data_IF_233474937029
#
_entry.id   IF_233474937029
#
_cell.length_a   1.000
_cell.length_b   1.000
_cell.length_c   1.000
_cell.angle_alpha   90.00
_cell.angle_beta   90.00
_cell.angle_gamma   90.00
#
_symmetry.space_group_name_H-M   'P 1'
#
loop_
_entity.id
_entity.type
_entity.pdbx_description
1 polymer ?
#
# COMPACT_ATOMS: atom_id res chain seq x y z
N UNK A 1 5.01 -8.75 40.00
CA UNK A 1 4.31 -8.68 40.74
C UNK A 1 3.15 -7.60 40.10
N UNK A 2 1.92 -8.21 39.43
CA UNK A 2 1.21 -6.88 38.51
C UNK A 2 0.07 -6.48 39.42
N UNK A 3 0.16 -5.26 39.75
CA UNK A 3 -0.67 -4.61 40.00
C UNK A 3 -2.21 -3.57 38.82
N UNK A 4 -3.25 -4.08 38.89
CA UNK A 4 -4.14 -3.18 37.94
C UNK A 4 -4.52 -2.16 39.22
N UNK A 5 -4.22 -0.80 38.17
CA UNK A 5 -4.56 -0.17 38.07
C UNK A 5 -5.02 0.40 36.43
N UNK A 6 -6.33 1.11 36.42
CA UNK A 6 -7.32 2.13 35.59
C UNK A 6 -6.62 2.09 34.01
N UNK A 7 -7.68 1.83 32.96
CA UNK A 7 -8.35 2.62 31.58
C UNK A 7 -7.17 2.87 31.12
N UNK A 8 -5.96 2.58 30.17
CA UNK A 8 -4.77 2.64 30.16
C UNK A 8 -4.78 3.05 28.31
N UNK A 9 -5.03 4.31 28.22
CA UNK A 9 -4.28 4.11 26.75
C UNK A 9 -3.03 4.01 26.57
N UNK A 10 -2.21 2.78 25.85
CA UNK A 10 -0.87 2.41 25.66
C UNK A 10 -0.76 3.20 24.58
N UNK A 11 0.45 4.38 25.16
CA UNK A 11 1.40 4.83 24.24
C UNK A 11 2.60 4.46 23.95
N UNK A 12 2.73 3.46 22.90
CA UNK A 12 4.29 3.43 22.56
C UNK A 12 5.02 3.88 21.66
N UNK A 13 5.54 4.87 22.65
CA UNK A 13 6.62 5.72 22.23
C UNK A 13 8.14 4.56 21.65
N UNK A 14 7.94 4.18 20.83
CA UNK A 14 9.18 3.16 20.55
C UNK A 14 9.80 3.58 19.05
N UNK A 15 11.22 3.92 18.92
CA UNK A 15 11.89 4.43 17.64
C UNK A 15 12.64 3.32 17.70
N UNK A 16 12.26 1.98 16.75
CA UNK A 16 12.79 1.07 16.25
C UNK A 16 13.43 1.07 14.87
N UNK A 17 14.56 1.21 14.64
CA UNK A 17 15.79 1.12 13.37
C UNK A 17 15.45 -0.46 13.19
N UNK A 18 15.19 -1.00 12.37
CA UNK A 18 15.42 -2.29 11.80
C UNK A 18 15.11 -2.57 9.92
N UNK A 19 15.75 -3.09 9.41
CA UNK A 19 15.79 -3.39 7.62
C UNK A 19 14.16 -4.14 7.65
N UNK A 20 14.13 -4.31 6.15
CA UNK A 20 13.14 -4.53 4.96
C UNK A 20 12.46 -5.90 5.68
N UNK A 21 13.29 -6.59 6.56
CA UNK A 21 12.29 -7.95 7.38
C UNK A 21 11.14 -7.32 8.58
N UNK A 22 11.12 -5.90 8.38
CA UNK A 22 9.76 -5.66 9.43
C UNK A 22 8.97 -5.05 8.45
N UNK A 23 8.55 -4.66 7.12
CA UNK A 23 7.60 -4.31 6.32
C UNK A 23 6.67 -5.22 6.22
N UNK A 24 7.64 -6.88 5.91
CA UNK A 24 6.61 -7.32 5.62
C UNK A 24 5.76 -8.00 7.10
N UNK A 25 6.49 -8.19 7.62
CA UNK A 25 5.12 -8.32 9.10
C UNK A 25 4.69 -7.40 9.55
N UNK A 26 4.63 -6.07 9.36
CA UNK A 26 3.80 -4.86 9.77
C UNK A 26 3.27 -4.91 8.62
N UNK A 27 2.67 -5.21 7.57
CA UNK A 27 1.86 -5.10 6.06
C UNK A 27 1.06 -6.54 6.72
N UNK A 28 0.93 -8.07 7.12
CA UNK A 28 0.62 -8.89 7.94
C UNK A 28 -0.22 -8.64 8.88
N UNK A 29 0.59 -7.82 9.72
CA UNK A 29 -0.30 -7.76 10.98
C UNK A 29 -1.51 -6.62 11.16
N UNK A 30 -1.52 -5.74 10.12
CA UNK A 30 -2.42 -4.98 9.71
C UNK A 30 -3.46 -5.92 8.76
N UNK A 31 -3.21 -6.57 8.53
CA UNK A 31 -4.68 -7.09 7.53
C UNK A 31 -5.38 -7.96 8.49
N UNK A 32 -4.55 -8.85 9.30
CA UNK A 32 -5.70 -9.65 10.69
C UNK A 32 -6.15 -9.13 11.41
N UNK A 33 -5.54 -7.95 11.76
CA UNK A 33 -6.13 -6.79 12.94
C UNK A 33 -7.62 -6.01 11.81
N UNK A 34 -7.25 -5.98 10.66
CA UNK A 34 -8.64 -5.13 10.08
C UNK A 34 -9.37 -6.11 10.01
N UNK A 35 -9.56 -6.87 10.31
CA UNK A 35 -11.38 -7.97 9.71
C UNK A 35 -11.94 -7.86 11.55
N UNK A 36 -10.98 -6.87 12.25
CA UNK A 36 -11.80 -6.83 14.06
C UNK A 36 -11.59 -5.72 14.26
N UNK A 37 -11.69 -4.71 13.69
CA UNK A 37 -11.71 -3.28 13.88
C UNK A 37 -12.47 -2.41 12.87
N UNK A 38 -13.26 -2.09 13.57
CA UNK A 38 -14.39 -0.86 12.28
C UNK A 38 -13.58 -0.18 12.00
N UNK A 39 -13.70 -0.02 10.20
CA UNK A 39 -12.98 0.90 9.50
C UNK A 39 -13.47 2.58 10.19
N UNK A 40 -12.56 3.71 10.64
CA UNK A 40 -12.85 4.74 10.79
C UNK A 40 -12.95 5.86 9.20
N UNK A 41 -14.26 5.89 8.47
CA UNK A 41 -14.62 6.46 7.76
C UNK A 41 -13.96 7.33 7.50
N UNK A 42 -13.91 8.53 8.34
CA UNK A 42 -13.28 9.68 8.96
C UNK A 42 -11.68 9.62 8.17
N UNK A 43 -11.12 8.38 8.66
CA UNK A 43 -9.42 8.41 8.48
C UNK A 43 -9.88 7.95 6.79
N UNK A 44 -10.11 6.90 6.46
CA UNK A 44 -10.68 6.66 5.06
C UNK A 44 -10.24 7.71 4.14
N UNK A 45 -11.67 8.67 4.15
CA UNK A 45 -11.63 9.75 3.77
C UNK A 45 -10.94 11.14 3.60
N UNK A 46 -10.09 11.51 4.59
CA UNK A 46 -9.36 11.97 4.72
C UNK A 46 -7.59 11.87 4.06
N UNK A 47 -7.75 10.35 4.51
CA UNK A 47 -6.75 9.75 3.15
C UNK A 47 -6.76 9.42 1.50
N UNK A 48 -8.17 9.15 1.70
CA UNK A 48 -8.11 9.44 -0.16
C UNK A 48 -8.34 10.45 -0.73
N UNK A 49 -8.75 11.34 0.22
CA UNK A 49 -8.30 13.39 0.13
C UNK A 49 -6.68 13.22 -0.02
N UNK A 50 -5.71 13.03 0.55
CA UNK A 50 -3.91 13.06 0.95
C UNK A 50 -4.06 12.13 -0.42
N UNK A 51 -4.01 10.84 -0.75
CA UNK A 51 -3.43 10.16 -2.01
C UNK A 51 -4.18 10.70 -3.28
N UNK A 52 -5.50 10.91 -3.92
CA UNK A 52 -6.17 12.42 -4.74
C UNK A 52 -4.44 13.11 -5.07
N UNK A 53 -3.77 14.04 -3.70
CA UNK A 53 -3.19 15.02 -4.36
C UNK A 53 -1.42 14.13 -4.71
N UNK A 54 -1.60 13.15 -4.28
CA UNK A 54 -0.62 12.56 -4.47
C UNK A 54 -0.16 11.88 -5.91
N UNK A 55 -1.41 11.50 -5.69
CA UNK A 55 -1.69 10.86 -7.74
C UNK A 55 -1.50 11.77 -8.66
N UNK A 56 -2.30 13.16 -8.42
CA UNK A 56 -2.11 14.51 -9.24
C UNK A 56 -0.71 15.07 -9.77
N UNK A 57 -0.01 14.79 -8.63
CA UNK A 57 1.81 15.08 -8.89
C UNK A 57 2.02 13.83 -9.82
N UNK A 58 1.73 12.51 -9.40
CA UNK A 58 2.04 11.11 -10.55
C UNK A 58 1.66 11.65 -11.72
N UNK A 59 0.51 11.51 -11.82
CA UNK A 59 -0.22 12.50 -13.34
C UNK A 59 0.51 13.16 -14.42
N UNK A 60 0.84 14.17 -13.28
CA UNK A 60 1.49 15.49 -14.05
C UNK A 60 2.51 14.70 -14.82
N UNK A 61 3.80 14.11 -13.52
CA UNK A 61 4.90 13.50 -13.71
C UNK A 61 4.99 12.50 -15.23
N UNK A 62 3.96 11.25 -14.74
CA UNK A 62 3.53 10.58 -15.99
C UNK A 62 3.06 11.08 -17.64
N UNK A 63 2.88 11.86 -17.20
CA UNK A 63 2.72 12.57 -18.82
C UNK A 63 3.88 13.44 -19.43
N UNK A 64 4.78 13.97 -18.81
CA UNK A 64 6.06 13.51 -19.07
C UNK A 64 7.29 12.72 -19.26
N UNK A 65 7.04 11.61 -18.79
CA UNK A 65 7.69 9.91 -18.60
C UNK A 65 6.88 8.88 -18.43
N UNK A 66 7.48 7.55 -19.24
CA UNK A 66 6.92 6.43 -19.09
C UNK A 66 6.81 5.85 -17.44
N UNK A 67 8.31 6.22 -16.66
CA UNK A 67 7.73 5.88 -15.71
C UNK A 67 8.19 7.35 -14.58
N UNK A 68 8.33 6.71 -13.26
CA UNK A 68 8.17 8.16 -12.26
C UNK A 68 9.84 8.58 -12.06
N UNK A 69 10.69 7.77 -12.68
CA UNK A 69 12.44 8.33 -12.63
C UNK A 69 12.42 8.91 -14.40
N UNK A 70 11.75 8.73 -15.00
CA UNK A 70 11.98 8.82 -16.73
C UNK A 70 11.61 7.66 -17.79
N UNK A 71 12.14 7.33 -18.47
CA UNK A 71 11.96 6.11 -19.66
C UNK A 71 11.80 4.84 -19.22
N UNK A 72 12.78 4.38 -18.42
CA UNK A 72 13.44 3.61 -17.97
C UNK A 72 12.34 3.23 -16.37
N UNK A 73 11.76 1.44 -15.64
CA UNK A 73 11.46 1.02 -14.78
C UNK A 73 12.62 0.77 -14.27
N UNK A 74 12.47 1.26 -12.35
CA UNK A 74 13.44 1.65 -11.58
C UNK A 74 12.97 1.48 -10.59
N UNK A 75 13.94 0.91 -9.44
CA UNK A 75 13.63 1.15 -7.95
C UNK A 75 12.49 2.12 -8.11
N UNK A 76 12.08 3.05 -8.22
CA UNK A 76 11.64 4.32 -7.77
C UNK A 76 9.76 3.84 -8.43
N UNK A 77 9.76 2.96 -9.62
CA UNK A 77 8.80 2.15 -9.92
C UNK A 77 8.15 0.76 -9.30
N UNK A 78 9.12 0.18 -8.73
CA UNK A 78 9.26 -0.94 -8.19
C UNK A 78 8.80 -0.70 -6.57
N UNK A 79 8.91 0.10 -5.38
CA UNK A 79 8.29 0.42 -4.45
C UNK A 79 7.10 1.01 -4.54
N UNK A 80 6.77 1.19 -5.33
CA UNK A 80 4.99 1.08 -5.15
C UNK A 80 4.11 0.45 -5.35
N UNK A 81 4.84 -0.73 -6.24
CA UNK A 81 3.77 -1.85 -6.50
C UNK A 81 3.26 -3.03 -5.82
N UNK A 82 3.86 -2.95 -4.50
CA UNK A 82 2.70 -3.63 -3.50
C UNK A 82 1.83 -3.01 -2.99
N UNK A 83 1.98 -1.89 -2.81
CA UNK A 83 0.82 -0.63 -2.39
C UNK A 83 -0.46 -0.75 -3.59
N UNK A 84 -0.25 -0.38 -4.68
CA UNK A 84 -0.96 -0.21 -5.92
C UNK A 84 -1.53 -2.03 -6.10
N UNK A 85 -1.03 -3.04 -5.58
CA UNK A 85 -1.28 -4.20 -6.21
C UNK A 85 -3.11 -4.27 -4.84
N UNK A 86 -2.64 -3.44 -3.68
CA UNK A 86 -3.83 -3.58 -2.88
C UNK A 86 -4.76 -2.67 -3.12
N UNK A 87 -4.43 -1.36 -3.34
CA UNK A 87 -5.45 -0.39 -3.59
C UNK A 87 -6.25 -0.99 -4.87
N UNK A 88 -5.60 -1.16 -5.81
CA UNK A 88 -6.10 -2.12 -7.15
C UNK A 88 -7.54 -3.01 -6.61
N UNK A 89 -7.36 -3.40 -5.70
CA UNK A 89 -8.28 -4.40 -4.96
C UNK A 89 -9.49 -3.82 -4.51
N UNK A 90 -9.30 -2.55 -4.02
CA UNK A 90 -10.45 -1.68 -3.22
C UNK A 90 -11.17 -0.83 -4.00
N UNK A 91 -11.88 0.09 -3.29
CA UNK A 91 -12.84 1.26 -4.26
C UNK A 91 -12.11 2.10 -4.19
N UNK A 92 -11.24 2.43 -3.47
CA UNK A 92 -9.80 3.68 -3.89
C UNK A 92 -9.40 3.25 -5.46
N UNK A 93 -9.46 2.22 -6.19
CA UNK A 93 -8.86 2.32 -7.67
C UNK A 93 -9.78 2.71 -8.71
N UNK A 94 -10.83 3.45 -8.11
CA UNK A 94 -11.70 4.76 -8.87
C UNK A 94 -10.44 6.01 -8.99
N UNK A 95 -10.03 5.86 -7.60
CA UNK A 95 -8.91 7.43 -8.39
C UNK A 95 -7.91 7.62 -8.61
N UNK A 96 -7.18 5.92 -8.64
CA UNK A 96 -6.35 5.42 -10.17
C UNK A 96 -6.87 5.60 -11.54
N UNK A 97 -7.88 5.15 -11.77
CA UNK A 97 -9.12 4.94 -13.23
C UNK A 97 -9.30 6.61 -13.59
N UNK A 98 -9.44 7.29 -12.72
CA UNK A 98 -9.93 8.62 -13.39
C UNK A 98 -8.24 9.73 -13.41
N UNK A 99 -7.65 8.62 -13.23
CA UNK A 99 -5.97 9.47 -13.94
C UNK A 99 -5.43 8.47 -15.24
N UNK A 100 -5.27 8.82 -16.32
CA UNK A 100 -5.03 8.18 -17.32
C UNK A 100 -3.51 7.62 -17.51
N UNK A 101 -2.61 8.68 -17.23
CA UNK A 101 -1.37 8.40 -17.20
C UNK A 101 -0.78 7.06 -16.06
N UNK A 102 -1.04 7.63 -14.75
CA UNK A 102 -0.94 7.03 -13.70
C UNK A 102 -1.97 5.30 -13.90
N UNK A 103 -3.42 5.11 -14.22
CA UNK A 103 -3.72 3.79 -14.52
C UNK A 103 -2.79 3.40 -15.63
N UNK A 104 -2.35 3.38 -16.67
CA UNK A 104 -1.27 3.44 -17.96
C UNK A 104 -0.28 2.71 -17.12
N UNK A 105 0.64 3.60 -16.11
CA UNK A 105 1.75 3.05 -15.52
C UNK A 105 1.29 1.97 -14.99
N UNK A 106 0.17 1.99 -13.57
CA UNK A 106 -0.16 0.88 -12.39
C UNK A 106 -0.50 -0.22 -13.59
N UNK A 107 -1.02 -0.17 -15.22
CA UNK A 107 -1.29 -1.17 -15.68
C UNK A 107 0.25 -2.19 -15.84
N UNK A 108 0.80 -1.43 -16.56
CA UNK A 108 2.64 -1.83 -16.87
C UNK A 108 2.94 -2.20 -16.20
N UNK A 109 3.17 -1.53 -14.76
CA UNK A 109 4.07 -2.24 -13.57
C UNK A 109 3.87 -3.27 -12.93
N UNK A 110 2.43 -3.32 -12.48
CA UNK A 110 1.51 -4.51 -12.28
C UNK A 110 1.88 -5.79 -13.07
N UNK A 111 1.42 -5.77 -14.34
CA UNK A 111 1.37 -6.81 -15.33
C UNK A 111 2.78 -7.59 -15.90
N UNK A 112 4.17 -6.97 -15.06
CA UNK A 112 5.13 -7.39 -15.13
C UNK A 112 5.45 -8.81 -14.91
N UNK A 113 6.13 -9.78 -15.57
CA UNK A 113 5.64 -11.11 -15.26
C UNK A 113 6.56 -11.50 -14.01
N UNK A 114 7.71 -10.65 -13.65
CA UNK A 114 7.84 -10.71 -12.06
C UNK A 114 7.51 -10.43 -10.58
N UNK A 115 6.21 -9.35 -10.97
CA UNK A 115 5.39 -8.73 -10.39
C UNK A 115 4.35 -10.27 -10.16
N UNK A 116 4.08 -10.70 -11.35
CA UNK A 116 2.85 -11.61 -11.18
C UNK A 116 2.83 -12.82 -10.77
N UNK A 117 4.40 -13.20 -10.57
CA UNK A 117 4.72 -14.39 -10.13
C UNK A 117 5.15 -13.62 -8.42
N UNK A 118 5.70 -12.84 -7.83
CA UNK A 118 5.50 -12.57 -6.62
C UNK A 118 4.34 -12.10 -5.93
N UNK A 119 3.41 -11.92 -6.99
CA UNK A 119 1.92 -11.58 -6.01
C UNK A 119 1.08 -12.84 -6.25
N UNK A 120 1.30 -14.52 -7.28
CA UNK A 120 0.88 -15.70 -6.75
C UNK A 120 1.60 -16.16 -5.57
N UNK A 121 2.91 -15.87 -5.53
CA UNK A 121 2.91 -16.68 -4.32
C UNK A 121 2.79 -16.01 -2.60
N UNK A 122 2.06 -14.67 -2.78
CA UNK A 122 1.57 -13.54 -1.79
C UNK A 122 0.28 -14.28 -1.85
N UNK A 123 0.02 -14.85 -3.08
CA UNK A 123 -1.32 -15.15 -3.12
C UNK A 123 -2.16 -16.49 -2.44
N UNK A 124 -0.90 -17.12 -2.64
CA UNK A 124 -1.13 -18.65 -1.83
C UNK A 124 -0.59 -18.69 -0.58
N UNK A 125 0.51 -17.51 0.20
CA UNK A 125 0.57 -17.41 1.39
C UNK A 125 -0.69 -17.60 2.01
N UNK A 126 -1.62 -16.42 1.72
CA UNK A 126 -2.81 -15.79 2.41
C UNK A 126 -3.60 -17.00 2.06
N UNK A 127 -3.95 -17.74 0.77
CA UNK A 127 -4.97 -19.03 0.87
C UNK A 127 -4.65 -20.17 1.80
N UNK A 128 -3.34 -20.40 2.84
CA UNK A 128 -2.70 -21.42 2.93
C UNK A 128 -2.46 -21.26 4.45
N UNK A 129 -3.18 -20.08 4.61
CA UNK A 129 -3.37 -19.77 6.30
C UNK A 129 -4.72 -20.32 6.98
N UNK A 130 -5.84 -20.73 6.09
CA UNK A 130 -7.13 -20.80 6.53
C UNK A 130 -7.62 -22.60 6.83
#
# INVERSE_FOLDING_TARGET
MISRLGKGKVVVSGRQRGGISHLVKFQHLKMEISSYLETDNTIVEENEAKLAKVLDVYEARLAMSKYLAGECFTLADLHHMPALQYLMRTKVKQLIDERPHVSTWCKDVLTRPAWEKVWALQEKRLKGLN
#
